data_IF_932675958014
#
_entry.id   IF_932675958014
#
_cell.length_a   1.000
_cell.length_b   1.000
_cell.length_c   1.000
_cell.angle_alpha   90.00
_cell.angle_beta   90.00
_cell.angle_gamma   90.00
#
_symmetry.space_group_name_H-M   'P 1'
#
loop_
_entity.id
_entity.type
_entity.pdbx_description
1 polymer ?
#
# COMPACT_ATOMS: atom_id res chain seq x y z
N UNK A 1 2.51 -0.83 -9.00
CA UNK A 1 2.07 0.54 -7.98
C UNK A 1 2.37 0.31 -6.63
N UNK A 2 3.45 1.12 -5.97
CA UNK A 2 3.50 0.80 -4.95
C UNK A 2 2.69 0.72 -3.69
N UNK A 3 2.57 -0.74 -2.90
CA UNK A 3 1.91 -1.12 -2.38
C UNK A 3 2.04 -1.93 -1.10
N UNK A 4 1.59 -2.49 -0.13
CA UNK A 4 2.13 -3.31 0.97
C UNK A 4 0.72 -4.34 0.80
N UNK A 5 1.52 -4.86 1.33
CA UNK A 5 0.24 -6.49 1.48
C UNK A 5 0.35 -6.73 2.97
N UNK A 6 -1.03 -7.01 3.21
CA UNK A 6 -1.34 -7.48 4.84
C UNK A 6 -2.06 -8.78 4.86
N UNK A 7 -2.14 -9.67 5.53
CA UNK A 7 -2.82 -10.60 6.43
C UNK A 7 -3.35 -10.11 7.70
N UNK A 8 -4.86 -10.49 8.10
CA UNK A 8 -5.40 -10.29 9.54
C UNK A 8 -5.71 -11.85 9.76
N UNK A 9 -5.47 -11.56 11.37
CA UNK A 9 -5.42 -13.04 12.21
C UNK A 9 -6.34 -13.05 13.31
N UNK A 10 -7.04 -13.73 13.87
CA UNK A 10 -8.01 -13.80 14.98
C UNK A 10 -7.33 -13.26 16.30
N UNK A 11 -5.94 -13.66 16.23
CA UNK A 11 -5.19 -12.75 17.46
C UNK A 11 -3.64 -13.00 17.04
N UNK A 12 -2.83 -12.45 17.62
CA UNK A 12 -0.73 -12.72 17.69
C UNK A 12 -0.63 -13.90 17.47
N UNK A 13 -1.29 -14.58 18.39
CA UNK A 13 -0.63 -16.11 18.75
C UNK A 13 -1.27 -17.31 17.74
N UNK A 14 -2.30 -16.77 16.70
CA UNK A 14 -2.98 -17.24 15.46
C UNK A 14 -1.87 -16.74 14.38
N UNK A 15 -1.38 -15.77 14.29
CA UNK A 15 -0.70 -15.07 13.12
C UNK A 15 0.89 -16.02 12.94
N UNK A 16 0.96 -17.12 13.64
CA UNK A 16 2.30 -17.95 13.26
C UNK A 16 1.88 -18.86 12.35
N UNK A 17 1.03 -18.88 11.91
CA UNK A 17 0.15 -20.04 10.99
C UNK A 17 -0.69 -19.60 9.89
N UNK A 18 0.01 -19.78 8.63
CA UNK A 18 -0.77 -18.79 7.50
C UNK A 18 -2.39 -19.78 7.57
N UNK A 19 -2.78 -20.74 7.62
CA UNK A 19 -4.22 -21.48 8.06
C UNK A 19 -4.66 -20.53 8.74
N UNK A 20 -4.38 -19.68 9.63
CA UNK A 20 -5.34 -19.13 10.10
C UNK A 20 -6.21 -17.78 9.67
N UNK A 21 -5.39 -17.52 8.43
CA UNK A 21 -5.45 -16.02 8.29
C UNK A 21 -7.13 -15.81 7.59
N UNK A 22 -7.48 -14.76 8.24
CA UNK A 22 -8.93 -14.38 8.27
C UNK A 22 -9.23 -13.37 6.95
N UNK A 23 -8.19 -12.98 6.37
CA UNK A 23 -8.12 -12.24 4.73
C UNK A 23 -6.77 -12.26 4.63
N UNK A 24 -6.81 -12.13 3.09
CA UNK A 24 -5.14 -11.64 2.59
C UNK A 24 -5.66 -10.24 2.24
N UNK A 25 -4.37 -8.93 1.67
CA UNK A 25 -5.30 -8.02 0.77
C UNK A 25 -3.83 -7.43 0.74
N UNK A 26 -4.11 -6.38 -0.18
CA UNK A 26 -3.06 -5.11 -0.40
C UNK A 26 -3.75 -3.73 -0.23
N UNK A 27 -2.68 -2.67 0.18
CA UNK A 27 -3.43 -1.30 0.01
C UNK A 27 -2.18 -0.44 -0.67
N UNK A 28 -3.10 0.73 -1.43
CA UNK A 28 -1.62 1.59 -1.51
C UNK A 28 -1.77 3.25 -1.26
N UNK A 29 -1.05 3.95 -1.91
CA UNK A 29 -0.82 5.15 -1.76
C UNK A 29 -1.20 6.04 -2.35
N UNK A 30 -1.82 7.77 -2.49
CA UNK A 30 -1.71 8.18 -3.23
C UNK A 30 -0.88 8.66 -4.37
N UNK A 31 -1.01 8.78 -5.91
CA UNK A 31 -0.05 8.79 -6.31
C UNK A 31 1.26 10.58 -6.28
N UNK A 32 0.80 11.81 -5.82
CA UNK A 32 1.05 12.60 -5.03
C UNK A 32 2.11 12.46 -4.14
N UNK A 33 1.82 11.15 -2.73
CA UNK A 33 2.71 10.79 -2.32
C UNK A 33 3.82 10.13 -2.52
N UNK A 34 3.58 9.24 -3.62
CA UNK A 34 4.22 8.41 -4.05
C UNK A 34 5.69 9.07 -4.83
N UNK A 35 5.08 9.97 -5.80
CA UNK A 35 6.06 10.71 -6.41
C UNK A 35 6.71 11.61 -5.53
N UNK A 36 6.25 12.72 -4.34
CA UNK A 36 7.05 13.37 -3.05
C UNK A 36 8.20 12.35 -2.46
N UNK A 37 7.55 11.33 -2.03
CA UNK A 37 8.49 10.03 -1.45
C UNK A 37 9.89 10.08 -2.74
N UNK A 38 9.71 10.03 -3.82
CA UNK A 38 10.68 9.72 -5.10
C UNK A 38 11.29 10.77 -5.56
N UNK A 39 11.32 11.74 -4.88
CA UNK A 39 12.16 13.11 -5.22
C UNK A 39 13.64 12.86 -4.07
N UNK A 40 12.80 11.89 -2.71
CA UNK A 40 14.31 11.84 -2.07
C UNK A 40 15.90 11.30 -3.09
N UNK A 41 16.74 11.38 -2.40
CA UNK A 41 18.12 10.86 -2.80
C UNK A 41 17.70 9.19 -2.33
N UNK A 42 18.82 8.46 -3.26
CA UNK A 42 18.28 7.27 -3.17
C UNK A 42 17.28 6.63 -4.02
N UNK A 43 16.11 7.53 -4.86
CA UNK A 43 15.08 6.97 -5.51
C UNK A 43 14.72 7.57 -7.00
N UNK A 44 16.30 7.93 -7.54
CA UNK A 44 16.01 8.32 -9.17
C UNK A 44 15.77 7.44 -9.99
N UNK A 45 15.94 6.28 -9.78
CA UNK A 45 15.54 5.05 -10.52
C UNK A 45 13.81 5.00 -10.49
N UNK A 46 13.51 4.93 -9.34
CA UNK A 46 11.96 4.64 -9.09
C UNK A 46 10.87 5.88 -9.76
N UNK A 47 11.65 7.07 -9.76
CA UNK A 47 11.45 8.42 -10.61
C UNK A 47 10.32 7.62 -12.06
N UNK A 48 11.46 7.22 -12.65
CA UNK A 48 11.31 6.57 -13.86
C UNK A 48 10.49 5.65 -13.94
N UNK A 49 10.67 4.33 -12.94
CA UNK A 49 9.43 3.42 -12.81
C UNK A 49 8.14 4.17 -12.95
N UNK A 50 8.23 4.55 -11.29
CA UNK A 50 6.59 5.28 -11.23
C UNK A 50 5.91 6.07 -12.69
N UNK A 51 7.12 6.87 -13.53
CA UNK A 51 6.21 7.18 -14.60
C UNK A 51 5.77 6.45 -15.60
N UNK A 52 6.03 4.92 -15.67
CA UNK A 52 5.54 4.11 -16.61
C UNK A 52 4.36 3.33 -16.19
N UNK A 53 3.63 3.49 -14.91
CA UNK A 53 3.34 2.92 -14.34
C UNK A 53 1.76 4.03 -13.67
N UNK A 54 0.56 2.88 -13.76
CA UNK A 54 -0.79 3.36 -13.63
C UNK A 54 -1.34 2.37 -12.47
N UNK A 55 -2.55 2.88 -12.40
CA UNK A 55 -3.70 1.50 -11.38
C UNK A 55 -4.18 1.46 -11.84
N UNK A 56 -5.00 2.01 -13.30
CA UNK A 56 -5.53 1.32 -14.35
C UNK A 56 -4.85 0.26 -15.38
N UNK A 57 -3.41 0.14 -15.32
CA UNK A 57 -2.48 -0.80 -16.15
C UNK A 57 -1.98 -1.73 -14.83
N UNK A 58 -2.13 -1.79 -13.76
CA UNK A 58 -1.68 -2.45 -12.99
C UNK A 58 -2.42 -3.61 -12.70
N UNK A 59 -1.82 -4.56 -12.67
CA UNK A 59 -2.36 -5.77 -12.06
C UNK A 59 -3.15 -6.50 -10.77
N UNK A 60 -2.81 -5.45 -9.77
CA UNK A 60 -3.39 -5.45 -8.54
C UNK A 60 -4.61 -4.70 -8.56
N UNK A 61 -4.63 -3.22 -8.85
CA UNK A 61 -5.67 -2.11 -8.94
C UNK A 61 -5.77 -1.34 -10.05
N UNK A 62 -6.20 -2.75 -11.12
CA UNK A 62 -6.80 -2.54 -12.26
C UNK A 62 -8.42 -2.15 -12.31
N UNK A 63 -8.76 -2.67 -11.37
CA UNK A 63 -10.02 -3.19 -10.82
C UNK A 63 -10.30 -2.06 -10.19
N UNK A 64 -9.62 -0.83 -9.48
CA UNK A 64 -9.94 0.07 -8.57
C UNK A 64 -9.36 0.29 -7.36
N UNK A 65 -9.50 1.39 -6.30
CA UNK A 65 -8.62 1.68 -5.49
C UNK A 65 -9.88 1.96 -4.15
N UNK A 66 -10.41 1.94 -4.35
CA UNK A 66 -11.69 2.41 -3.52
C UNK A 66 -11.69 1.92 -2.31
N UNK A 67 -11.40 1.15 -2.22
CA UNK A 67 -10.88 0.66 -0.48
C UNK A 67 -9.79 -0.44 0.22
N UNK A 68 -8.65 0.33 -1.15
CA UNK A 68 -7.35 0.03 -1.17
C UNK A 68 -6.25 1.13 -0.99
N UNK A 69 -6.99 2.39 -1.37
CA UNK A 69 -5.97 3.76 -1.29
C UNK A 69 -5.93 3.94 0.62
N UNK A 70 -4.48 4.00 0.87
CA UNK A 70 -4.31 4.81 2.39
C UNK A 70 -4.68 6.05 2.30
N UNK A 71 -5.13 6.67 3.53
CA UNK A 71 -5.01 7.92 4.03
C UNK A 71 -3.14 8.69 4.12
N UNK A 72 -2.70 8.65 3.82
CA UNK A 72 -1.32 9.46 4.32
C UNK A 72 -0.98 10.90 4.57
N UNK A 73 0.12 11.14 5.53
CA UNK A 73 -0.12 12.26 6.26
C UNK A 73 1.61 12.37 6.32
N UNK A 74 2.33 14.04 6.45
CA UNK A 74 3.89 13.61 6.42
C UNK A 74 4.17 14.26 5.34
N UNK A 75 5.69 13.88 5.12
CA UNK A 75 6.87 14.70 4.41
C UNK A 75 7.74 13.80 4.24
N UNK A 76 8.66 14.09 2.70
CA UNK A 76 9.31 13.28 2.67
C UNK A 76 10.24 13.32 3.04
N UNK A 77 10.87 13.99 4.41
CA UNK A 77 11.91 14.71 4.77
C UNK A 77 11.88 14.48 6.12
N UNK A 78 10.29 14.58 6.74
CA UNK A 78 9.91 13.57 8.30
C UNK A 78 9.39 12.26 8.30
N UNK A 79 9.16 11.23 7.44
CA UNK A 79 8.49 10.24 7.13
C UNK A 79 7.30 10.83 6.84
N UNK A 80 6.30 9.56 6.75
CA UNK A 80 4.73 9.31 6.37
C UNK A 80 4.44 8.53 7.35
N UNK A 81 3.02 8.75 7.86
CA UNK A 81 2.49 8.15 8.31
C UNK A 81 0.55 7.89 7.38
N UNK A 82 0.60 6.66 6.96
CA UNK A 82 -0.57 5.65 6.58
C UNK A 82 -1.46 4.87 7.18
N UNK A 83 -3.03 5.49 6.91
CA UNK A 83 -4.00 4.14 7.40
C UNK A 83 -5.17 4.19 6.81
N UNK A 84 -5.63 2.90 6.94
CA UNK A 84 -6.76 2.71 6.16
C UNK A 84 -7.72 1.50 7.20
N UNK A 85 -8.88 1.74 6.97
CA UNK A 85 -9.74 0.67 7.86
C UNK A 85 -9.80 -0.18 6.67
N UNK A 86 -10.29 -1.56 6.97
CA UNK A 86 -10.27 -2.31 6.48
C UNK A 86 -11.57 -3.29 7.44
N UNK A 87 -12.68 -3.63 6.48
CA UNK A 87 -13.25 -4.65 7.17
C UNK A 87 -13.25 -6.05 6.62
N UNK A 88 -13.59 -6.77 7.63
CA UNK A 88 -13.23 -8.25 7.68
C UNK A 88 -14.42 -8.80 7.74
N UNK A 89 -14.85 -10.41 7.17
CA UNK A 89 -15.51 -11.49 7.52
C UNK A 89 -15.27 -12.64 8.66
N UNK A 90 -15.29 -12.06 10.32
CA UNK A 90 -14.86 -12.81 10.99
C UNK A 90 -14.82 -13.91 11.08
#
# INVERSE_FOLDING_TARGET
MPHVHFEVYPSLAKATNAANRIKTSQFTFPLAIANEAYTSSGYASSIGNLARMSFALDNVFSDGTALQMASVTGTASQGYSASLTVGVNW
#
